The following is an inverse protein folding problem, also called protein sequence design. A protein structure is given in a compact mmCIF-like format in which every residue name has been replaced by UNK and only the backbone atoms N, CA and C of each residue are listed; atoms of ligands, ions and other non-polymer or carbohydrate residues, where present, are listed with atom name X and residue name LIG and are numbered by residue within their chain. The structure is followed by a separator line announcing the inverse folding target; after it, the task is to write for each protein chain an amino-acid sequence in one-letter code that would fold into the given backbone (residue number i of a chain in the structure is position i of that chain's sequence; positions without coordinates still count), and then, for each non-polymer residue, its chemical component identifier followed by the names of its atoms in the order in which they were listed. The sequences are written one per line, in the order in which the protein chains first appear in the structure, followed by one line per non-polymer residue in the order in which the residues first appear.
data_IF_050363267447
#
_entry.id   IF_050363267447
#
_cell.length_a   1.000
_cell.length_b   1.000
_cell.length_c   1.000
_cell.angle_alpha   90.00
_cell.angle_beta   90.00
_cell.angle_gamma   90.00
#
_symmetry.space_group_name_H-M   'P 1'
#
loop_
_entity.id
_entity.type
_entity.pdbx_description
1 polymer ?
#
# COMPACT_ATOMS: atom_id res chain seq x y z
N UNK A 1 3.90 0.78 -8.84
CA UNK A 1 3.38 -0.54 -8.04
C UNK A 1 2.64 -1.26 -9.29
N UNK A 2 2.70 -2.31 -9.29
CA UNK A 2 2.13 -3.78 -10.25
C UNK A 2 0.82 -3.93 -9.22
N UNK A 3 0.03 -4.31 -9.56
CA UNK A 3 -0.99 -5.14 -9.42
C UNK A 3 -1.28 -7.07 -9.60
N UNK A 4 -1.50 -7.84 -8.65
CA UNK A 4 -1.65 -9.07 -8.66
C UNK A 4 -3.32 -9.20 -8.46
N UNK A 5 -3.39 -10.53 -9.37
CA UNK A 5 -4.60 -10.85 -9.24
C UNK A 5 -5.21 -11.50 -7.85
N UNK A 6 -6.69 -11.13 -7.64
CA UNK A 6 -6.85 -11.29 -6.47
C UNK A 6 -8.10 -12.92 -6.77
N UNK A 7 -9.12 -12.32 -8.12
CA UNK A 7 -9.87 -12.78 -8.18
C UNK A 7 -11.16 -12.27 -8.90
N UNK A 8 -11.95 -13.17 -9.78
CA UNK A 8 -13.14 -13.25 -10.38
C UNK A 8 -14.69 -12.37 -8.86
N UNK A 9 -15.43 -11.59 -9.64
CA UNK A 9 -16.83 -11.91 -8.93
C UNK A 9 -17.44 -11.76 -10.14
N UNK A 10 -18.68 -12.15 -10.14
CA UNK A 10 -20.12 -11.96 -10.87
C UNK A 10 -20.13 -12.78 -12.07
N UNK A 11 -21.72 -13.21 -12.26
CA UNK A 11 -22.03 -14.17 -13.39
C UNK A 11 -21.63 -15.80 -13.22
N UNK A 12 -21.48 -16.16 -12.15
CA UNK A 12 -21.19 -17.67 -11.26
C UNK A 12 -19.65 -18.13 -11.41
N UNK A 13 -18.72 -16.52 -11.37
CA UNK A 13 -17.23 -16.29 -11.15
C UNK A 13 -17.27 -16.19 -9.86
N UNK A 14 -16.08 -16.97 -9.32
CA UNK A 14 -15.55 -16.52 -7.78
C UNK A 14 -13.86 -16.90 -7.43
N UNK A 15 -13.66 -16.22 -6.77
CA UNK A 15 -12.26 -16.76 -6.61
C UNK A 15 -10.75 -16.70 -7.55
N UNK A 16 -9.98 -17.26 -7.23
CA UNK A 16 -9.18 -17.51 -7.72
C UNK A 16 -8.62 -18.23 -9.19
N UNK A 17 -9.57 -18.50 -9.66
CA UNK A 17 -9.55 -20.00 -10.28
C UNK A 17 -10.02 -19.43 -11.74
N UNK A 18 -9.83 -20.38 -12.60
CA UNK A 18 -10.15 -19.98 -14.03
C UNK A 18 -11.42 -19.56 -14.14
N UNK A 19 -12.09 -18.40 -14.42
CA UNK A 19 -13.21 -18.24 -14.74
C UNK A 19 -13.60 -18.49 -16.25
N UNK A 20 -14.74 -19.40 -16.72
CA UNK A 20 -15.61 -19.76 -17.54
C UNK A 20 -17.02 -19.03 -17.84
N UNK A 21 -17.19 -18.58 -18.62
CA UNK A 21 -18.66 -17.92 -18.78
C UNK A 21 -18.75 -18.22 -20.47
N UNK A 22 -19.95 -18.97 -20.49
CA UNK A 22 -20.71 -18.58 -22.02
C UNK A 22 -21.93 -17.71 -22.09
N UNK A 23 -21.41 -16.93 -23.60
CA UNK A 23 -22.02 -16.07 -23.89
C UNK A 23 -23.32 -16.22 -24.65
N UNK A 24 -24.47 -16.67 -23.72
CA UNK A 24 -25.82 -16.23 -24.41
C UNK A 24 -26.37 -15.25 -24.29
N UNK A 25 -26.06 -14.15 -23.57
CA UNK A 25 -26.35 -13.04 -23.19
C UNK A 25 -25.12 -11.84 -22.95
N UNK A 26 -25.48 -10.64 -22.93
CA UNK A 26 -24.39 -9.75 -22.47
C UNK A 26 -24.20 -9.99 -20.74
N UNK A 27 -23.15 -10.20 -20.73
CA UNK A 27 -22.95 -10.99 -19.08
C UNK A 27 -21.49 -9.91 -18.42
N UNK A 28 -21.44 -9.52 -17.44
CA UNK A 28 -20.43 -8.54 -16.54
C UNK A 28 -19.89 -9.77 -15.68
N UNK A 29 -18.53 -10.11 -15.74
CA UNK A 29 -17.48 -10.30 -14.60
C UNK A 29 -16.37 -9.29 -13.96
N UNK A 30 -15.86 -8.84 -13.19
CA UNK A 30 -14.97 -8.07 -12.41
C UNK A 30 -13.72 -8.78 -12.25
N UNK A 31 -12.45 -8.50 -12.58
CA UNK A 31 -11.43 -9.11 -11.94
C UNK A 31 -11.19 -8.25 -10.60
N UNK A 32 -10.68 -8.34 -9.33
CA UNK A 32 -10.41 -7.58 -8.35
C UNK A 32 -8.68 -7.91 -8.33
N UNK A 33 -8.27 -7.08 -8.03
CA UNK A 33 -6.97 -7.08 -8.37
C UNK A 33 -6.22 -6.30 -6.80
N UNK A 34 -4.87 -6.29 -6.23
CA UNK A 34 -4.37 -5.73 -5.37
C UNK A 34 -3.28 -5.33 -5.53
N UNK A 35 -2.55 -4.10 -4.71
CA UNK A 35 -1.46 -3.70 -5.11
C UNK A 35 0.18 -5.09 -4.74
N UNK A 36 0.57 -4.74 -6.03
CA UNK A 36 2.04 -5.38 -5.83
C UNK A 36 3.42 -4.64 -5.35
N UNK A 37 3.80 -4.87 -4.53
CA UNK A 37 5.15 -4.51 -4.19
C UNK A 37 6.33 -4.94 -4.69
N UNK A 38 7.46 -4.04 -5.44
CA UNK A 38 8.82 -4.45 -6.30
C UNK A 38 9.33 -5.41 -5.07
N UNK A 39 9.57 -5.15 -4.39
CA UNK A 39 10.41 -5.98 -3.45
C UNK A 39 9.71 -6.24 -2.14
N UNK A 40 9.79 -7.82 -1.70
CA UNK A 40 9.47 -8.38 -0.95
C UNK A 40 9.18 -7.57 0.16
N UNK A 41 8.67 -8.24 1.66
CA UNK A 41 8.93 -7.57 3.07
C UNK A 41 9.84 -8.00 3.38
N UNK A 42 10.79 -6.60 4.13
CA UNK A 42 11.61 -6.49 4.68
C UNK A 42 11.99 -7.23 6.21
N UNK A 43 12.51 -8.33 6.49
CA UNK A 43 12.60 -9.00 7.07
C UNK A 43 13.85 -8.13 8.39
N UNK A 44 13.47 -7.92 9.56
CA UNK A 44 14.23 -7.73 10.66
C UNK A 44 15.97 -8.50 10.64
N UNK A 45 16.87 -6.93 10.98
CA UNK A 45 17.90 -7.65 10.79
C UNK A 45 18.52 -8.72 9.75
N UNK A 46 18.20 -8.75 8.64
CA UNK A 46 17.98 -9.17 7.21
C UNK A 46 18.27 -8.13 5.97
N UNK A 47 17.06 -7.83 6.00
CA UNK A 47 17.10 -7.05 4.36
C UNK A 47 17.21 -5.84 4.66
N UNK A 48 17.34 -4.49 3.87
CA UNK A 48 18.19 -3.33 4.41
C UNK A 48 16.70 -2.72 3.23
N UNK A 49 16.13 -2.42 4.40
CA UNK A 49 15.09 -1.14 3.80
C UNK A 49 16.24 -0.08 2.41
N UNK A 50 15.15 -0.22 1.78
CA UNK A 50 15.35 1.12 0.92
C UNK A 50 14.47 2.21 0.33
N UNK A 51 14.88 3.13 -0.56
CA UNK A 51 14.18 4.04 -0.90
C UNK A 51 12.77 3.27 -2.04
N UNK A 52 13.18 2.27 -2.57
CA UNK A 52 12.26 1.78 -3.12
C UNK A 52 11.00 1.20 -2.88
N UNK A 53 11.06 0.41 -1.37
CA UNK A 53 10.19 0.34 -0.45
C UNK A 53 9.33 1.61 -0.10
N UNK A 54 9.71 2.85 -0.19
CA UNK A 54 8.49 4.02 0.10
C UNK A 54 8.35 4.40 -1.18
N UNK A 55 8.84 4.50 -2.42
CA UNK A 55 8.21 4.68 -3.57
C UNK A 55 7.15 3.78 -3.96
N UNK A 56 7.17 2.43 -3.84
CA UNK A 56 5.78 1.38 -3.68
C UNK A 56 4.53 2.25 -2.61
N UNK A 57 5.34 2.24 -1.59
CA UNK A 57 4.20 2.89 -0.55
C UNK A 57 3.79 3.97 -0.77
N UNK A 58 4.43 5.47 -1.28
CA UNK A 58 3.86 6.09 -1.61
C UNK A 58 3.05 6.31 -3.11
N UNK A 59 3.30 5.60 -3.63
CA UNK A 59 2.21 4.99 -5.06
C UNK A 59 1.24 4.36 -4.70
N UNK A 60 0.90 3.23 -4.07
CA UNK A 60 0.05 2.45 -3.34
C UNK A 60 -1.38 3.53 -2.59
N UNK A 61 -0.71 4.35 -1.76
CA UNK A 61 -1.27 5.39 -1.27
C UNK A 61 -1.76 6.03 -1.84
N UNK A 62 -1.59 6.82 -2.56
CA UNK A 62 -1.87 8.01 -3.46
C UNK A 62 -2.69 7.39 -3.77
N UNK A 63 -2.20 6.02 -5.03
CA UNK A 63 -3.36 5.78 -5.80
C UNK A 63 -5.08 4.97 -4.89
N UNK A 64 -4.63 4.75 -3.86
CA UNK A 64 -5.60 4.71 -2.89
C UNK A 64 -6.54 5.57 -2.69
N UNK A 65 -5.93 6.65 -1.93
CA UNK A 65 -6.53 8.13 -1.99
C UNK A 65 -7.29 8.81 -2.88
N UNK A 66 -6.68 8.77 -4.08
CA UNK A 66 -7.10 9.32 -4.77
C UNK A 66 -8.39 8.79 -6.03
N UNK A 67 -8.27 7.25 -5.90
CA UNK A 67 -9.35 6.35 -6.93
C UNK A 67 -10.09 5.30 -5.83
N UNK A 68 -10.39 5.62 -4.42
CA UNK A 68 -10.94 5.05 -3.75
C UNK A 68 -11.74 5.93 -2.99
N UNK A 69 -10.92 6.86 -2.32
CA UNK A 69 -12.04 7.77 -1.40
C UNK A 69 -11.43 9.03 -1.54
N UNK A 70 -11.41 9.69 -2.94
CA UNK A 70 -11.41 11.05 -3.45
C UNK A 70 -10.69 12.09 -2.14
N UNK A 71 -9.48 11.73 -1.53
CA UNK A 71 -8.73 12.31 -1.15
C UNK A 71 -7.31 13.14 -1.46
N UNK A 72 -7.74 13.02 -2.58
CA UNK A 72 -6.45 13.72 -3.52
C UNK A 72 -5.06 12.66 -2.75
N UNK A 73 -3.72 13.11 -3.82
CA UNK A 73 -3.22 12.53 -3.48
C UNK A 73 -2.10 13.38 -2.28
N UNK A 74 -0.98 12.77 -1.69
CA UNK A 74 -0.11 13.69 -1.01
C UNK A 74 1.20 14.08 -1.64
N UNK A 75 1.18 15.56 -1.15
CA UNK A 75 2.70 16.16 -1.64
C UNK A 75 3.96 15.87 -0.67
N UNK A 76 4.74 15.06 -1.12
CA UNK A 76 5.96 14.49 -0.09
C UNK A 76 7.27 15.55 0.36
N UNK A 77 7.11 15.91 1.51
CA UNK A 77 8.47 16.84 1.96
C UNK A 77 9.76 16.57 0.79
N UNK A 78 10.14 15.39 0.45
CA UNK A 78 11.46 14.68 0.21
C UNK A 78 11.00 13.70 -1.09
N UNK A 79 10.49 14.74 -2.27
CA UNK A 79 9.88 14.20 -3.53
C UNK A 79 10.85 13.17 -4.39
N UNK A 80 11.82 13.39 -4.19
CA UNK A 80 12.75 12.77 -4.95
C UNK A 80 14.12 11.70 -4.18
N UNK A 81 13.36 10.67 -4.64
CA UNK A 81 13.91 9.03 -3.74
C UNK A 81 14.84 8.32 -4.65
N UNK A 82 16.50 8.25 -4.37
CA UNK A 82 17.18 7.40 -5.65
C UNK A 82 17.32 6.13 -4.94
N UNK A 83 16.90 5.24 -6.01
CA UNK A 83 17.26 3.84 -5.08
C UNK A 83 18.60 3.30 -4.82
N UNK A 84 18.67 3.14 -3.69
CA UNK A 84 19.72 2.69 -3.20
C UNK A 84 20.77 3.68 -2.51
N UNK A 85 20.73 4.92 -2.98
CA UNK A 85 21.15 6.13 -2.75
C UNK A 85 20.76 7.38 -1.17
N UNK A 86 18.90 7.14 -1.85
CA UNK A 86 18.40 7.66 -0.52
C UNK A 86 18.06 7.28 0.78
N UNK A 87 18.68 7.34 1.91
CA UNK A 87 18.87 7.08 3.10
C UNK A 87 17.01 7.09 3.42
N UNK A 88 16.46 6.11 3.99
CA UNK A 88 15.32 6.21 4.44
C UNK A 88 14.81 7.27 5.84
N UNK A 89 14.06 8.26 6.15
CA UNK A 89 13.85 9.09 6.97
C UNK A 89 12.63 8.70 7.93
N UNK A 90 12.64 9.17 9.13
CA UNK A 90 11.58 9.06 10.16
C UNK A 90 10.60 10.27 9.21
N UNK A 91 10.83 11.15 8.68
CA UNK A 91 9.69 11.73 7.91
C UNK A 91 8.69 11.09 6.35
N UNK A 92 9.97 9.80 5.96
CA UNK A 92 8.88 9.48 5.27
C UNK A 92 7.45 8.56 5.67
N UNK A 93 8.02 7.82 6.87
CA UNK A 93 7.28 7.23 7.60
C UNK A 93 5.95 7.71 8.11
N UNK A 94 6.36 8.21 8.21
CA UNK A 94 4.80 9.87 9.32
C UNK A 94 4.37 10.57 8.45
N UNK A 95 4.65 10.84 6.89
CA UNK A 95 3.59 10.99 6.05
C UNK A 95 2.86 10.18 5.49
N UNK A 96 3.33 9.08 5.34
CA UNK A 96 2.64 8.14 5.06
C UNK A 96 1.75 6.93 6.21
N UNK A 97 2.01 7.20 7.18
CA UNK A 97 0.79 6.92 7.89
C UNK A 97 -0.38 7.71 7.90
N UNK A 98 0.33 9.51 7.97
CA UNK A 98 -1.03 10.44 8.01
C UNK A 98 -1.88 10.27 6.85
N UNK A 99 -1.00 10.02 6.02
CA UNK A 99 -1.80 9.81 4.85
C UNK A 99 -3.07 8.58 4.69
N UNK A 100 -2.59 7.21 5.11
CA UNK A 100 -3.35 6.18 5.27
C UNK A 100 -4.28 6.19 6.26
N UNK A 101 -4.18 7.24 7.46
CA UNK A 101 -5.30 6.81 8.59
C UNK A 101 -6.53 8.10 8.26
N UNK A 102 -5.81 9.03 7.46
CA UNK A 102 -7.16 9.69 6.29
C UNK A 102 -7.94 9.02 5.58
N UNK A 103 -7.65 8.14 5.00
CA UNK A 103 -8.04 7.37 3.97
C UNK A 103 -8.84 6.10 4.60
N UNK A 104 -8.41 5.91 6.12
CA UNK A 104 -9.06 4.81 7.29
C UNK A 104 -10.16 5.81 7.64
N UNK A 105 -10.02 6.81 8.09
CA UNK A 105 -11.24 7.84 8.71
C UNK A 105 -12.17 7.39 7.20
N UNK A 106 -11.80 8.18 6.38
CA UNK A 106 -12.70 8.60 4.69
C UNK A 106 -13.62 6.85 4.94
N UNK A 107 -12.71 5.83 4.60
CA UNK A 107 -13.56 4.57 5.26
C UNK A 107 -14.72 4.07 6.24
N UNK A 108 -14.44 5.05 7.27
CA UNK A 108 -15.45 5.00 8.07
C UNK A 108 -14.87 3.68 9.30
N UNK A 109 -13.28 3.65 8.93
CA UNK A 109 -12.76 2.69 9.54
C UNK A 109 -12.08 3.02 10.89
N UNK A 110 -11.88 1.91 11.86
CA UNK A 110 -10.52 1.76 12.87
C UNK A 110 -9.00 2.31 12.36
N UNK A 111 -8.49 3.24 13.38
CA UNK A 111 -7.42 3.30 12.61
C UNK A 111 -5.84 2.34 12.77
N UNK A 112 -4.81 2.14 11.94
CA UNK A 112 -3.92 1.30 11.98
C UNK A 112 -3.71 1.41 12.96
N UNK A 113 -3.11 0.44 13.80
CA UNK A 113 -2.02 0.14 15.10
C UNK A 113 -0.70 0.16 14.10
N UNK A 114 -0.18 1.40 14.76
CA UNK A 114 1.77 0.97 14.92
C UNK A 114 2.47 0.64 15.82
N UNK A 115 3.43 -0.12 15.81
CA UNK A 115 4.12 -0.57 16.59
C UNK A 115 5.62 0.22 17.30
N UNK A 116 5.68 1.53 16.39
CA UNK A 116 6.38 2.48 17.34
C UNK A 116 5.32 4.01 17.27
N UNK A 117 5.25 3.88 18.57
CA UNK A 117 4.41 5.33 18.64
C UNK A 117 5.20 6.83 18.60
N UNK A 118 6.24 7.31 18.14
CA UNK A 118 6.91 8.43 17.87
C UNK A 118 8.19 7.74 16.64
N UNK A 119 8.00 8.69 15.42
CA UNK A 119 9.62 8.71 15.03
C UNK A 119 9.87 10.00 15.18
N UNK A 120 11.12 9.88 15.68
CA UNK A 120 11.63 11.26 15.65
C UNK A 120 12.76 11.43 14.79
N UNK A 121 12.65 12.87 13.41
CA UNK A 121 13.27 12.93 12.41
C UNK A 121 15.35 12.84 13.19
N UNK A 122 16.12 12.30 12.68
CA UNK A 122 17.36 11.93 13.03
C UNK A 122 18.14 11.00 14.07
N UNK A 123 16.66 10.77 14.85
CA UNK A 123 16.91 9.58 16.03
C UNK A 123 16.78 8.48 15.84
N UNK A 124 15.27 8.58 14.93
CA UNK A 124 14.89 7.09 14.90
C UNK A 124 15.22 5.94 14.30
N UNK A 125 15.96 5.44 14.21
CA UNK A 125 16.36 4.03 13.12
C UNK A 125 15.09 3.63 12.52
N UNK A 126 14.68 3.42 11.11
CA UNK A 126 13.24 2.59 10.82
C UNK A 126 13.54 1.03 10.87
N UNK A 127 12.48 0.66 11.32
CA UNK A 127 12.20 -1.06 11.48
C UNK A 127 11.54 -1.72 10.37
N UNK A 128 12.29 -2.92 10.13
CA UNK A 128 11.54 -3.76 9.08
C UNK A 128 9.46 -3.84 9.53
N UNK A 129 9.35 -3.75 10.72
CA UNK A 129 8.00 -3.36 11.10
C UNK A 129 7.03 -1.85 10.75
N UNK A 130 7.94 -1.50 10.27
CA UNK A 130 7.28 0.12 9.96
C UNK A 130 6.97 0.36 9.24
N UNK A 131 7.37 -0.71 7.96
CA UNK A 131 7.25 -0.62 6.49
C UNK A 131 6.13 -1.65 6.10
N UNK A 132 6.66 -3.26 7.24
CA UNK A 132 5.37 -3.99 7.01
C UNK A 132 3.99 -3.73 7.20
N UNK A 133 4.30 -2.75 8.26
CA UNK A 133 2.53 -2.47 8.95
C UNK A 133 1.73 -1.91 8.19
N UNK A 134 2.95 -0.77 7.34
CA UNK A 134 2.16 0.35 6.59
C UNK A 134 1.62 -0.58 4.88
N UNK A 135 2.38 -1.34 4.81
CA UNK A 135 2.09 -2.19 3.53
C UNK A 135 0.94 -2.73 4.51
N UNK A 136 0.58 -3.77 5.00
CA UNK A 136 -0.53 -4.64 5.45
C UNK A 136 -1.46 -3.90 5.99
N UNK A 137 -1.64 -2.61 6.64
CA UNK A 137 -2.57 -1.65 6.45
C UNK A 137 -3.31 -0.83 4.83
N UNK A 138 -2.39 -0.73 4.04
CA UNK A 138 -2.53 -0.51 2.57
C UNK A 138 -3.43 -1.49 1.40
N UNK A 139 -3.17 -2.92 2.25
CA UNK A 139 -3.52 -4.26 1.14
C UNK A 139 -4.75 -4.42 2.01
N UNK A 140 -5.69 -3.70 3.22
CA UNK A 140 -6.80 -4.03 4.02
C UNK A 140 -7.50 -3.01 3.40
N UNK A 141 -7.00 -1.85 2.60
CA UNK A 141 -8.32 -0.78 2.31
C UNK A 141 -8.46 -0.81 0.64
N UNK A 142 -8.19 -2.27 0.18
CA UNK A 142 -8.64 -2.51 -1.29
C UNK A 142 -9.56 -3.10 -1.62
#
# INVERSE_FOLDING_TARGET
AGAVFKGWSGEGCSGSGRCVVTMTAMRSVRAIFSTAFTRPNPTPRVSAIQAADITDLRSAINTLRAQNFGLGGLTFTDPTLVIRRTTVKAVHITELRSALNEAYVQAGLALPSYSASALTPGATVIRAADVNELRSAVLALE
#
